data_IF_699880245208
#
_entry.id   IF_699880245208
#
_cell.length_a   1.000
_cell.length_b   1.000
_cell.length_c   1.000
_cell.angle_alpha   90.00
_cell.angle_beta   90.00
_cell.angle_gamma   90.00
#
_symmetry.space_group_name_H-M   'P 1'
#
loop_
_entity.id
_entity.type
_entity.pdbx_description
1 polymer ?
#
# COMPACT_ATOMS: atom_id res chain seq x y z
N UNK A 1 11.35 -9.67 -6.03
CA UNK A 1 11.14 -8.52 -6.15
C UNK A 1 11.69 -7.16 -5.63
N UNK A 2 12.40 -6.09 -5.91
CA UNK A 2 13.23 -5.39 -5.01
C UNK A 2 12.22 -4.40 -4.41
N UNK A 3 11.45 -3.74 -5.67
CA UNK A 3 10.41 -3.04 -5.31
C UNK A 3 9.11 -3.36 -4.12
N UNK A 4 9.32 -4.90 -4.31
CA UNK A 4 8.17 -5.54 -3.03
C UNK A 4 8.81 -5.09 -1.90
N UNK A 5 9.91 -5.52 -1.94
CA UNK A 5 10.89 -5.80 -0.95
C UNK A 5 10.47 -4.15 0.09
N UNK A 6 10.88 -3.24 -0.78
CA UNK A 6 10.90 -2.02 0.05
C UNK A 6 9.20 -1.81 0.55
N UNK A 7 8.40 -2.22 0.19
CA UNK A 7 7.06 -2.19 0.66
C UNK A 7 6.68 -2.38 2.17
N UNK A 8 7.77 -3.22 2.86
CA UNK A 8 7.98 -3.43 4.01
C UNK A 8 9.20 -2.72 5.04
N UNK A 9 9.74 -1.94 4.60
CA UNK A 9 10.90 -1.00 4.82
C UNK A 9 10.32 -0.25 6.36
N UNK A 10 11.14 0.07 6.99
CA UNK A 10 10.53 1.00 8.58
C UNK A 10 10.57 2.44 7.87
N UNK A 11 10.96 3.03 7.08
CA UNK A 11 11.25 4.38 6.61
C UNK A 11 9.62 4.72 5.98
N UNK A 12 8.85 5.38 5.84
CA UNK A 12 7.87 5.84 5.43
C UNK A 12 8.08 6.24 3.64
N UNK A 13 9.24 7.10 3.61
CA UNK A 13 9.56 8.24 2.20
C UNK A 13 9.76 6.77 1.43
N UNK A 14 10.42 5.88 1.91
CA UNK A 14 11.11 4.83 0.73
C UNK A 14 10.04 4.13 0.56
N UNK A 15 9.21 3.69 1.85
CA UNK A 15 7.93 2.87 1.04
C UNK A 15 7.04 3.52 0.14
N UNK A 16 6.90 4.81 0.22
CA UNK A 16 6.02 5.79 -0.16
C UNK A 16 6.42 5.69 -1.65
N UNK A 17 7.83 6.19 -2.03
CA UNK A 17 8.65 5.85 -3.41
C UNK A 17 8.25 4.32 -4.37
N UNK A 18 8.48 3.27 -3.47
CA UNK A 18 8.25 2.10 -3.83
C UNK A 18 6.59 1.77 -4.22
N UNK A 19 5.91 2.06 -3.50
CA UNK A 19 4.31 2.07 -3.91
C UNK A 19 4.05 3.51 -5.32
N UNK A 20 5.07 4.00 -5.40
CA UNK A 20 4.65 5.04 -6.80
C UNK A 20 5.73 4.21 -7.66
N UNK A 21 6.68 3.98 -7.48
CA UNK A 21 7.28 2.36 -8.43
C UNK A 21 6.70 1.46 -8.93
N UNK A 22 6.36 1.02 -8.12
CA UNK A 22 5.04 -0.33 -8.53
C UNK A 22 4.06 0.36 -9.18
N UNK A 23 3.03 1.31 -9.04
CA UNK A 23 2.13 1.97 -9.86
C UNK A 23 2.51 2.15 -11.22
N UNK A 24 3.91 2.61 -11.29
CA UNK A 24 4.39 2.93 -12.84
C UNK A 24 4.79 1.77 -13.17
N UNK A 25 5.41 1.10 -12.89
CA UNK A 25 5.19 -0.53 -13.48
C UNK A 25 4.14 -0.99 -14.08
N UNK A 26 3.42 -1.18 -13.06
CA UNK A 26 1.98 -1.64 -13.21
C UNK A 26 1.35 -0.78 -14.47
N UNK A 27 1.37 0.44 -14.78
CA UNK A 27 0.88 1.26 -15.62
C UNK A 27 1.32 1.18 -16.70
N UNK A 28 2.65 0.80 -16.60
CA UNK A 28 3.53 0.97 -18.09
C UNK A 28 3.38 -0.17 -18.76
N UNK A 29 3.34 -1.16 -17.79
CA UNK A 29 3.81 -2.68 -18.41
C UNK A 29 2.14 -3.70 -18.72
N UNK A 30 1.89 -3.05 -17.76
CA UNK A 30 0.47 -4.02 -17.68
C UNK A 30 0.16 -4.76 -16.56
N UNK A 31 -0.80 -5.52 -16.29
CA UNK A 31 -0.92 -6.33 -15.29
C UNK A 31 -0.47 -7.98 -15.20
N UNK A 32 0.44 -8.32 -16.48
CA UNK A 32 1.50 -9.17 -16.42
C UNK A 32 2.84 -8.82 -15.43
N UNK A 33 3.21 -7.17 -15.40
CA UNK A 33 4.21 -7.29 -14.81
C UNK A 33 4.23 -7.73 -13.89
N UNK A 34 3.39 -7.63 -13.22
CA UNK A 34 3.33 -7.96 -11.28
C UNK A 34 2.23 -9.72 -11.21
N UNK A 35 2.67 -10.31 -12.19
CA UNK A 35 1.51 -11.62 -12.20
C UNK A 35 2.27 -12.72 -11.18
N UNK A 36 3.68 -12.49 -10.95
CA UNK A 36 4.54 -13.42 -10.39
C UNK A 36 4.25 -13.30 -8.80
N UNK A 37 4.28 -11.56 -8.37
CA UNK A 37 4.19 -11.30 -7.57
C UNK A 37 2.76 -10.44 -6.58
N UNK A 38 1.51 -10.46 -7.57
CA UNK A 38 -0.14 -9.65 -7.17
C UNK A 38 -0.21 -9.84 -6.15
N UNK A 39 -0.34 -10.81 -6.03
CA UNK A 39 -0.94 -11.48 -4.33
C UNK A 39 0.19 -10.46 -2.92
N UNK A 40 1.64 -10.29 -3.04
CA UNK A 40 2.49 -10.29 -2.27
C UNK A 40 2.17 -9.00 -2.07
N UNK A 41 2.11 -8.06 -3.38
CA UNK A 41 1.84 -6.47 -3.36
C UNK A 41 0.42 -5.98 -2.93
N UNK A 42 -0.20 -6.52 -3.19
CA UNK A 42 -1.83 -6.61 -2.49
C UNK A 42 -1.99 -6.32 -1.44
N UNK A 43 -1.00 -7.61 -0.66
CA UNK A 43 -0.91 -8.09 0.89
C UNK A 43 -0.32 -6.80 1.20
N UNK A 44 0.92 -6.47 0.80
CA UNK A 44 1.88 -5.56 1.45
C UNK A 44 0.80 -4.21 1.50
N UNK A 45 -0.27 -3.89 0.37
CA UNK A 45 -1.12 -2.21 0.08
C UNK A 45 -2.17 -2.20 1.07
N UNK A 46 -2.37 -3.68 1.44
CA UNK A 46 -3.60 -3.98 2.34
C UNK A 46 -2.73 -3.40 3.78
N UNK A 47 -1.77 -3.66 3.98
CA UNK A 47 -1.01 -3.38 5.85
C UNK A 47 -0.54 -2.25 5.88
N UNK A 48 -0.52 -1.26 4.81
CA UNK A 48 -0.06 -0.26 4.42
C UNK A 48 -1.68 0.57 4.71
N UNK A 49 -2.30 0.39 4.00
CA UNK A 49 -4.25 0.79 4.64
C UNK A 49 -4.73 0.26 5.52
N UNK A 50 -4.45 -0.22 6.48
CA UNK A 50 -4.83 -0.47 7.59
C UNK A 50 -4.16 0.04 8.98
N UNK A 51 -2.39 0.73 8.60
CA UNK A 51 -1.55 1.54 9.61
C UNK A 51 -1.00 -0.17 10.43
N UNK A 52 -0.85 -1.29 9.30
CA UNK A 52 0.05 -2.45 10.31
C UNK A 52 1.58 -2.54 9.88
N UNK A 53 1.39 -1.50 8.99
CA UNK A 53 2.82 -1.78 8.26
C UNK A 53 4.10 -1.49 9.58
N UNK A 54 5.38 -1.66 9.40
CA UNK A 54 6.13 -1.66 10.18
C UNK A 54 6.95 0.21 10.46
N UNK A 55 6.78 0.84 9.06
CA UNK A 55 7.03 2.13 8.94
C UNK A 55 5.78 2.94 9.27
N UNK A 56 4.74 2.13 9.92
CA UNK A 56 3.58 2.78 11.08
C UNK A 56 3.26 2.63 12.04
N UNK A 57 3.89 1.12 12.34
CA UNK A 57 4.11 0.69 13.74
C UNK A 57 5.10 0.91 14.74
N UNK A 58 5.93 1.67 14.29
CA UNK A 58 7.32 2.10 15.25
C UNK A 58 6.98 3.42 15.90
N UNK A 59 6.04 4.49 14.99
CA UNK A 59 6.10 6.02 15.86
C UNK A 59 5.33 5.89 17.17
N UNK A 60 3.79 4.86 16.83
CA UNK A 60 3.10 4.85 17.90
C UNK A 60 3.16 4.09 19.55
N UNK A 61 4.58 3.70 19.78
CA UNK A 61 4.67 2.84 20.89
C UNK A 61 5.04 3.29 21.58
N UNK A 62 6.07 4.40 21.14
CA UNK A 62 7.09 5.13 21.92
C UNK A 62 6.31 6.15 22.91
N UNK A 63 5.45 6.89 22.60
CA UNK A 63 4.65 8.00 22.93
C UNK A 63 3.22 8.09 23.37
N UNK A 64 2.75 7.37 24.12
CA UNK A 64 1.84 7.03 24.55
C UNK A 64 0.66 7.78 24.34
N UNK A 65 -0.16 8.52 23.52
CA UNK A 65 -1.28 9.25 23.28
C UNK A 65 -2.34 7.70 22.33
N UNK A 66 -3.06 7.34 23.29
CA UNK A 66 -4.20 6.67 23.22
C UNK A 66 -5.23 7.89 22.58
N UNK A 67 -5.96 8.01 21.60
CA UNK A 67 -7.27 7.96 20.75
C UNK A 67 -7.45 9.59 20.27
N UNK A 68 -6.43 10.29 19.96
CA UNK A 68 -6.52 11.40 19.31
C UNK A 68 -6.54 10.78 17.67
N UNK A 69 -7.43 11.18 16.95
CA UNK A 69 -7.14 11.43 15.36
C UNK A 69 -5.95 12.07 14.99
N UNK A 70 -4.95 11.61 14.21
CA UNK A 70 -3.45 12.64 14.07
C UNK A 70 -4.38 13.52 12.68
N UNK A 71 -4.51 14.20 13.01
CA UNK A 71 -5.48 15.52 12.06
C UNK A 71 -4.54 15.75 10.70
N UNK A 72 -3.00 15.52 10.95
CA UNK A 72 -1.86 15.17 10.36
C UNK A 72 -2.05 14.38 9.18
N UNK A 73 -2.70 13.70 9.13
CA UNK A 73 -3.08 12.57 8.27
C UNK A 73 -3.15 12.39 7.22
N UNK A 74 -3.66 12.89 6.74
CA UNK A 74 -5.10 13.30 5.96
C UNK A 74 -4.42 14.29 4.41
N UNK A 75 -2.89 14.87 5.05
CA UNK A 75 -2.41 15.28 4.26
C UNK A 75 -0.76 14.49 3.73
N UNK A 76 -0.70 13.61 4.71
CA UNK A 76 0.78 12.36 4.42
C UNK A 76 0.54 11.88 2.85
N UNK A 77 1.41 12.78 2.17
CA UNK A 77 1.69 11.67 0.34
C UNK A 77 2.21 10.92 0.64
N UNK A 78 2.78 10.05 1.46
CA UNK A 78 2.88 8.80 1.57
C UNK A 78 1.38 7.78 1.29
N UNK A 79 0.57 8.17 2.44
CA UNK A 79 -1.19 7.61 2.01
C UNK A 79 -1.89 8.25 1.04
N UNK A 80 -1.42 8.92 0.13
CA UNK A 80 -1.73 9.43 -1.15
C UNK A 80 -1.61 8.21 -2.21
N UNK A 81 0.34 8.20 -2.23
CA UNK A 81 0.80 7.07 -2.59
C UNK A 81 0.34 5.59 -2.66
N UNK A 82 -0.13 5.37 -1.51
CA UNK A 82 -0.63 4.18 -1.33
C UNK A 82 -2.09 4.03 -2.01
N UNK A 83 -3.27 4.91 -2.12
CA UNK A 83 -4.49 4.77 -2.66
C UNK A 83 -4.19 4.87 -3.97
N UNK A 84 -3.09 5.75 -4.65
CA UNK A 84 -2.49 6.12 -6.10
C UNK A 84 -2.74 4.13 -6.84
N UNK A 85 -1.81 3.64 -5.52
CA UNK A 85 -1.47 2.20 -6.02
C UNK A 85 -2.45 1.27 -6.23
N UNK A 86 -3.58 1.43 -5.14
CA UNK A 86 -4.70 0.89 -4.97
C UNK A 86 -5.52 1.07 -6.56
N UNK A 87 -5.11 2.03 -6.56
CA UNK A 87 -6.57 2.71 -8.21
C UNK A 87 -5.81 1.68 -9.11
N UNK A 88 -4.16 1.98 -9.17
CA UNK A 88 -3.48 1.86 -10.16
C UNK A 88 -4.08 0.09 -10.27
N UNK A 89 -3.76 -1.15 -9.06
CA UNK A 89 -4.68 -2.38 -9.03
C UNK A 89 -5.88 -2.31 -9.68
N UNK A 90 -6.92 -1.50 -9.45
CA UNK A 90 -8.22 -1.57 -10.05
C UNK A 90 -8.28 -1.29 -11.34
N UNK A 91 -7.41 -0.16 -11.64
CA UNK A 91 -7.23 0.11 -13.15
C UNK A 91 -6.74 -0.82 -14.34
N UNK A 92 -5.84 -1.14 -13.92
CA UNK A 92 -4.80 -2.06 -14.92
C UNK A 92 -5.18 -3.67 -14.48
N UNK A 93 -5.13 -4.27 -13.37
CA UNK A 93 -5.64 -5.43 -13.47
C UNK A 93 -7.41 -5.67 -13.80
N UNK A 94 -8.30 -4.65 -13.88
CA UNK A 94 -10.00 -5.26 -14.37
C UNK A 94 -10.46 -5.80 -13.62
N UNK A 95 -11.03 -6.82 -14.49
CA UNK A 95 -11.96 -8.35 -13.68
C UNK A 95 -10.65 -9.03 -12.62
N UNK A 96 -9.28 -9.19 -13.06
CA UNK A 96 -8.32 -10.15 -12.53
C UNK A 96 -8.42 -9.04 -10.92
N UNK A 97 -8.38 -8.13 -10.45
CA UNK A 97 -8.53 -7.54 -9.22
C UNK A 97 -9.76 -8.37 -8.92
N UNK A 98 -10.73 -8.67 -9.37
CA UNK A 98 -12.05 -9.20 -8.44
C UNK A 98 -12.04 -10.46 -7.22
N UNK A 99 -11.28 -10.87 -7.55
CA UNK A 99 -10.15 -11.93 -6.30
C UNK A 99 -9.61 -11.19 -5.31
N UNK A 100 -9.02 -10.06 -5.03
CA UNK A 100 -8.09 -9.40 -4.27
C UNK A 100 -9.21 -8.60 -3.61
N UNK A 101 -10.38 -8.05 -4.21
CA UNK A 101 -11.33 -7.19 -3.51
C UNK A 101 -11.88 -7.27 -2.50
N UNK A 102 -12.18 -8.56 -1.76
CA UNK A 102 -12.49 -8.95 -0.45
C UNK A 102 -11.84 -8.36 0.71
N UNK A 103 -10.39 -8.55 0.31
CA UNK A 103 -9.08 -7.41 0.85
C UNK A 103 -9.39 -6.26 1.38
N UNK A 104 -9.99 -5.53 0.85
CA UNK A 104 -10.02 -3.82 0.85
C UNK A 104 -11.53 -3.55 0.88
N UNK A 105 -12.77 -4.73 1.76
CA UNK A 105 -13.92 -3.83 1.51
C UNK A 105 -13.83 -4.42 3.33
N UNK A 106 -14.71 -4.07 4.21
CA UNK A 106 -14.83 -4.62 5.87
C UNK A 106 -15.50 -5.67 5.72
N UNK A 107 -15.80 -6.40 6.51
CA UNK A 107 -16.35 -7.63 6.63
C UNK A 107 -17.35 -7.55 7.03
N UNK A 108 -18.32 -8.27 5.96
CA UNK A 108 -19.85 -8.71 5.81
C UNK A 108 -20.38 -9.61 6.71
#
# INVERSE_FOLDING_TARGET
>A
NELVALTKDDDKDTVGKACEGIQSVIELCGPHALAPIASECLTNTHSLLTKTAPCQTGEGEMFGEVGLPDDDDDHDSFMTSVCDLVGAFGRVMGTHFVQYLPQFLPPV
#
